data_IF_814299559038
#
_entry.id   IF_814299559038
#
_cell.length_a   1.000
_cell.length_b   1.000
_cell.length_c   1.000
_cell.angle_alpha   90.00
_cell.angle_beta   90.00
_cell.angle_gamma   90.00
#
_symmetry.space_group_name_H-M   'P 1'
#
loop_
_entity.id
_entity.type
_entity.pdbx_description
1 polymer ?
#
# COMPACT_ATOMS: atom_id res chain seq x y z
N UNK A 1 2.05 8.53 -3.79
CA UNK A 1 2.18 7.49 -2.47
C UNK A 1 1.95 6.19 -2.51
N UNK A 2 2.21 5.44 -1.79
CA UNK A 2 1.99 3.89 -2.14
C UNK A 2 1.67 3.25 -0.51
N UNK A 3 0.18 2.82 -1.07
CA UNK A 3 -0.37 2.30 0.14
C UNK A 3 -1.42 1.09 -0.56
N UNK A 4 -1.72 -0.21 0.12
CA UNK A 4 -2.10 -1.49 -0.27
C UNK A 4 -4.15 -1.12 0.12
N UNK A 5 -4.21 -2.41 -0.18
CA UNK A 5 -5.97 -2.63 -0.82
C UNK A 5 -6.12 -3.86 0.06
N UNK A 6 -7.30 -3.91 0.77
CA UNK A 6 -7.40 -5.51 1.63
C UNK A 6 -8.26 -6.05 0.42
N UNK A 7 -8.28 -7.50 0.64
CA UNK A 7 -9.06 -8.64 -0.56
C UNK A 7 -10.51 -8.41 -0.05
N UNK A 8 -11.07 -8.22 -0.82
CA UNK A 8 -12.67 -8.40 -1.01
C UNK A 8 -13.47 -7.34 -0.62
N UNK A 9 -13.07 -6.12 0.24
CA UNK A 9 -13.14 -4.77 0.16
C UNK A 9 -13.71 -4.49 -1.27
N UNK A 10 -15.02 -4.23 -2.05
CA UNK A 10 -15.51 -3.34 -3.02
C UNK A 10 -14.93 -2.12 -3.21
N UNK A 11 -14.52 -1.61 -4.38
CA UNK A 11 -14.23 -0.40 -4.69
C UNK A 11 -15.73 0.43 -4.40
N UNK A 12 -15.78 1.83 -3.49
CA UNK A 12 -16.50 2.35 -3.45
C UNK A 12 -16.00 4.14 -3.99
N UNK A 13 -16.72 4.83 -4.23
CA UNK A 13 -16.27 6.52 -4.49
C UNK A 13 -17.10 7.50 -3.51
N UNK A 14 -17.61 6.56 -2.43
CA UNK A 14 -18.19 7.45 -1.18
C UNK A 14 -17.15 7.19 -0.42
N UNK A 15 -17.19 8.53 0.51
CA UNK A 15 -16.12 8.98 1.23
C UNK A 15 -16.31 8.81 2.77
N UNK A 16 -17.53 8.00 2.93
CA UNK A 16 -18.63 7.32 3.91
C UNK A 16 -17.59 5.95 4.60
N UNK A 17 -17.05 5.35 3.60
CA UNK A 17 -16.27 4.14 3.48
C UNK A 17 -17.05 3.01 3.88
N UNK A 18 -18.67 2.85 3.49
CA UNK A 18 -19.03 1.78 3.63
C UNK A 18 -19.15 0.78 3.81
N UNK A 19 -17.90 -0.09 3.81
CA UNK A 19 -17.05 -1.08 3.77
C UNK A 19 -16.31 -1.27 5.09
N UNK A 20 -16.15 -0.03 5.49
CA UNK A 20 -15.12 -0.25 5.88
C UNK A 20 -14.04 0.19 6.28
N UNK A 21 -12.61 0.29 6.54
CA UNK A 21 -11.35 0.54 6.23
C UNK A 21 -10.49 -0.40 4.88
N UNK A 22 -10.62 0.27 3.72
CA UNK A 22 -10.12 0.04 2.74
C UNK A 22 -8.30 -0.82 2.74
N UNK A 23 -7.46 -0.09 3.20
CA UNK A 23 -6.29 -0.27 3.60
C UNK A 23 -5.58 -0.99 4.16
N UNK A 24 -4.58 -1.38 3.81
CA UNK A 24 -3.49 -2.04 4.85
C UNK A 24 -2.46 -1.98 3.94
N UNK A 25 -1.43 -2.19 4.67
CA UNK A 25 0.24 -2.13 4.34
C UNK A 25 0.61 -2.59 2.96
N UNK A 26 1.92 -2.16 2.89
CA UNK A 26 2.27 -2.25 1.57
C UNK A 26 2.88 -3.77 1.44
N UNK A 27 2.45 -4.69 0.29
CA UNK A 27 2.64 -5.74 0.48
C UNK A 27 2.03 -6.94 0.84
N UNK A 28 1.02 -6.39 2.04
CA UNK A 28 0.06 -7.04 2.61
C UNK A 28 -1.66 -7.24 2.23
N UNK A 29 -1.70 -6.60 0.97
CA UNK A 29 -2.70 -6.37 0.07
C UNK A 29 -3.10 -7.07 -1.26
N UNK A 30 -3.64 -6.04 -2.19
CA UNK A 30 -4.39 -7.04 -3.71
C UNK A 30 -2.75 -6.05 -4.40
N UNK A 31 -2.57 -5.51 -4.45
CA UNK A 31 -1.28 -4.55 -5.10
C UNK A 31 -0.34 -5.53 -5.87
N UNK A 32 0.07 -5.64 -6.47
CA UNK A 32 1.58 -6.50 -7.25
C UNK A 32 2.58 -5.27 -7.35
N UNK A 33 2.86 -4.92 -6.25
CA UNK A 33 3.86 -3.92 -5.90
C UNK A 33 5.64 -4.70 -6.49
N UNK A 34 5.70 -5.76 -7.01
CA UNK A 34 6.80 -6.16 -7.69
C UNK A 34 6.84 -5.73 -8.85
N UNK A 35 5.65 -6.13 -9.41
CA UNK A 35 5.43 -5.52 -11.47
C UNK A 35 5.72 -4.13 -11.18
N UNK A 36 5.04 -3.53 -10.31
CA UNK A 36 4.94 -1.95 -10.61
C UNK A 36 6.25 -1.45 -10.48
N UNK A 37 7.04 -1.59 -9.38
CA UNK A 37 8.30 -1.45 -9.45
C UNK A 37 9.58 -1.56 -10.30
N UNK A 38 9.43 -2.84 -10.97
CA UNK A 38 9.64 -3.36 -11.80
C UNK A 38 9.92 -2.08 -13.52
N UNK A 39 8.36 -2.03 -13.49
CA UNK A 39 8.36 -1.12 -14.68
C UNK A 39 8.76 0.47 -14.13
N UNK A 40 8.52 1.01 -13.33
CA UNK A 40 8.82 2.25 -12.64
C UNK A 40 10.36 2.53 -13.43
N UNK A 41 11.51 1.42 -13.09
CA UNK A 41 12.98 1.60 -13.42
C UNK A 41 12.75 2.35 -14.97
N UNK A 42 11.92 1.72 -15.91
CA UNK A 42 11.83 2.53 -17.36
C UNK A 42 10.67 3.85 -17.46
N UNK A 43 9.95 4.20 -16.01
CA UNK A 43 9.30 5.51 -16.17
C UNK A 43 9.27 6.95 -14.97
N UNK A 44 10.77 6.32 -14.76
CA UNK A 44 12.18 7.69 -14.47
C UNK A 44 11.51 8.09 -13.00
N UNK A 45 10.72 6.87 -12.22
CA UNK A 45 10.37 7.28 -10.91
C UNK A 45 11.41 7.25 -9.71
N UNK A 46 11.72 8.78 -9.07
CA UNK A 46 12.72 8.98 -8.57
C UNK A 46 12.62 8.98 -6.77
N UNK A 47 11.48 9.16 -6.52
CA UNK A 47 11.07 9.12 -4.95
C UNK A 47 9.53 8.54 -5.12
N UNK A 48 9.09 7.77 -3.95
CA UNK A 48 8.24 7.67 -2.93
C UNK A 48 8.01 7.48 -1.66
N UNK A 49 6.58 7.40 -1.22
CA UNK A 49 6.63 7.59 -0.19
C UNK A 49 4.85 6.78 0.35
N UNK A 50 5.34 5.90 1.32
CA UNK A 50 4.44 4.81 2.12
C UNK A 50 3.32 6.55 2.77
N UNK A 51 2.12 6.03 2.65
CA UNK A 51 1.14 7.17 3.58
C UNK A 51 -0.27 5.90 3.31
N UNK A 52 -1.10 6.19 4.64
CA UNK A 52 -2.29 5.36 4.76
C UNK A 52 -2.79 6.41 5.47
N UNK A 53 -4.34 5.79 4.98
CA UNK A 53 -5.39 6.84 5.56
C UNK A 53 -5.97 6.82 6.79
N UNK A 54 -6.00 5.03 6.97
CA UNK A 54 -5.86 4.46 7.72
C UNK A 54 -5.46 3.29 8.38
N UNK A 55 -5.32 3.07 9.38
CA UNK A 55 -4.76 1.96 9.76
C UNK A 55 -5.67 1.12 11.43
N UNK A 56 -5.68 -0.09 11.05
CA UNK A 56 -6.04 -1.06 11.83
C UNK A 56 -5.07 -0.98 13.18
N UNK A 57 -3.99 -1.58 13.11
CA UNK A 57 -2.88 -1.62 14.06
C UNK A 57 -2.27 0.03 14.31
N UNK A 58 -1.19 0.08 15.60
CA UNK A 58 -1.00 1.85 15.48
C UNK A 58 -0.01 2.04 14.73
N UNK A 59 0.08 3.42 14.04
CA UNK A 59 0.47 3.58 13.14
C UNK A 59 1.47 3.74 12.58
N UNK A 60 2.92 3.56 13.66
CA UNK A 60 4.06 2.88 13.77
C UNK A 60 4.26 1.58 13.57
N UNK A 61 3.55 0.98 13.54
CA UNK A 61 3.46 -0.87 13.78
C UNK A 61 3.06 -0.94 12.68
N UNK A 62 2.07 0.12 11.80
CA UNK A 62 1.78 0.27 10.43
C UNK A 62 2.64 0.26 8.94
N UNK A 63 3.40 1.37 9.62
CA UNK A 63 4.34 2.28 8.89
C UNK A 63 5.57 0.99 8.82
N UNK A 64 5.97 0.58 9.76
CA UNK A 64 7.17 -0.49 9.84
C UNK A 64 6.96 -1.80 9.37
N UNK A 65 5.54 -2.26 9.12
CA UNK A 65 5.13 -3.60 8.07
C UNK A 65 5.57 -3.03 6.69
N UNK A 66 5.22 -1.88 6.30
CA UNK A 66 5.56 -1.39 5.13
C UNK A 66 6.70 -1.41 4.68
N UNK A 67 7.56 -0.57 5.75
CA UNK A 67 8.78 -0.79 5.19
C UNK A 67 9.91 -1.58 5.41
N UNK A 68 9.01 -2.91 5.73
CA UNK A 68 9.85 -3.69 6.10
C UNK A 68 9.85 -4.69 4.48
N UNK A 69 8.52 -4.79 4.17
CA UNK A 69 8.36 -5.41 2.84
C UNK A 69 9.17 -4.68 1.79
N UNK A 70 9.05 -3.07 2.26
CA UNK A 70 9.86 -2.48 1.02
C UNK A 70 11.45 -2.43 0.82
N UNK A 71 11.80 -2.81 1.74
CA UNK A 71 13.47 -2.72 2.45
C UNK A 71 13.52 -3.95 1.67
N UNK A 72 13.02 -5.17 1.95
CA UNK A 72 13.44 -6.44 1.35
C UNK A 72 12.88 -6.99 0.24
N UNK A 73 11.96 -5.91 -0.77
CA UNK A 73 11.68 -6.15 -1.99
C UNK A 73 12.69 -5.89 -3.31
N UNK A 74 12.94 -7.03 -3.46
CA UNK A 74 13.94 -7.45 -4.98
C UNK A 74 13.37 -7.40 -6.32
N UNK A 75 13.93 -6.22 -7.10
CA UNK A 75 12.95 -5.81 -8.44
C UNK A 75 14.05 -6.10 -9.50
#
# INVERSE_FOLDING_TARGET
HIKDLKKGIPASTSFANPHGNPFTEVGRGIINWKRIFEAAKGGGLKHYFVEQDACDDPPLEAIKISYDYLKNLTV
#
